data_IF_932282823229
#
_entry.id   IF_932282823229
#
_cell.length_a   1.000
_cell.length_b   1.000
_cell.length_c   1.000
_cell.angle_alpha   90.00
_cell.angle_beta   90.00
_cell.angle_gamma   90.00
#
_symmetry.space_group_name_H-M   'P 1'
#
loop_
_entity.id
_entity.type
_entity.pdbx_description
1 polymer ?
#
# COMPACT_ATOMS: atom_id res chain seq x y z
N UNK A 1 25.09 3.08 11.64
CA UNK A 1 23.92 2.81 12.44
C UNK A 1 23.11 2.88 11.21
N UNK A 2 22.60 0.98 11.17
CA UNK A 2 21.72 0.28 10.56
C UNK A 2 20.27 1.25 10.65
N UNK A 3 19.47 1.89 10.19
CA UNK A 3 18.34 2.08 10.15
C UNK A 3 17.40 0.58 10.22
N UNK A 4 16.78 0.50 11.32
CA UNK A 4 15.98 -0.93 11.08
C UNK A 4 14.97 -0.63 9.98
N UNK A 5 14.76 -1.65 8.63
CA UNK A 5 13.74 -1.13 8.15
C UNK A 5 12.31 -1.08 8.66
N UNK A 6 11.56 -0.44 9.13
CA UNK A 6 10.50 -0.36 9.18
C UNK A 6 8.99 -1.48 8.23
N UNK A 7 8.59 -2.44 8.97
CA UNK A 7 6.97 -3.35 7.69
C UNK A 7 6.39 -1.52 7.08
N UNK A 8 6.07 -1.96 5.84
CA UNK A 8 5.51 -1.09 5.15
C UNK A 8 4.46 -1.93 4.82
N UNK A 9 3.21 -0.91 4.37
CA UNK A 9 2.16 -1.85 3.45
C UNK A 9 0.88 -0.42 3.29
N UNK A 10 0.80 -0.59 1.93
CA UNK A 10 -0.16 0.16 1.00
C UNK A 10 -1.43 -0.97 0.32
N UNK A 11 -2.48 0.31 0.54
CA UNK A 11 -3.72 -0.51 0.41
C UNK A 11 -3.97 0.25 -0.85
N UNK A 12 -4.62 -0.57 -2.02
CA UNK A 12 -4.79 -0.06 -3.33
C UNK A 12 -6.61 -0.81 -3.47
N UNK A 13 -7.18 0.28 -4.03
CA UNK A 13 -8.70 0.23 -4.30
C UNK A 13 -9.00 0.67 -5.65
N UNK A 14 -9.29 -0.33 -6.50
CA UNK A 14 -9.12 -0.29 -8.06
C UNK A 14 -10.64 -0.42 -8.13
N UNK A 15 -11.43 0.64 -9.35
CA UNK A 15 -12.36 0.19 -9.68
C UNK A 15 -12.68 0.36 -11.34
N UNK A 16 -13.26 -1.03 -11.98
CA UNK A 16 -13.14 -1.24 -13.67
C UNK A 16 -13.28 0.46 -13.96
N UNK A 17 -14.24 1.24 -13.87
CA UNK A 17 -15.16 2.33 -14.14
C UNK A 17 -14.21 4.06 -13.99
N UNK A 18 -12.58 3.57 -12.89
CA UNK A 18 -11.91 4.47 -12.29
C UNK A 18 -10.77 3.98 -13.02
N UNK A 19 -9.93 5.12 -13.67
CA UNK A 19 -9.15 4.88 -14.82
C UNK A 19 -7.63 3.88 -14.06
N UNK A 20 -7.12 4.61 -13.49
CA UNK A 20 -5.84 4.68 -12.52
C UNK A 20 -6.19 3.94 -10.88
N UNK A 21 -5.94 2.96 -10.56
CA UNK A 21 -5.94 2.72 -8.78
C UNK A 21 -5.37 4.01 -7.65
N UNK A 22 -6.11 3.44 -6.54
CA UNK A 22 -6.59 4.70 -5.63
C UNK A 22 -5.76 4.57 -4.51
N UNK A 23 -4.85 4.82 -3.97
CA UNK A 23 -4.35 4.66 -2.41
C UNK A 23 -5.29 4.82 -1.45
N UNK A 24 -5.91 3.83 -0.83
CA UNK A 24 -6.65 4.01 0.10
C UNK A 24 -6.06 3.86 1.60
N UNK A 25 -4.91 3.51 1.87
CA UNK A 25 -4.38 3.28 2.90
C UNK A 25 -3.28 3.01 2.67
N UNK A 26 -2.52 3.43 3.38
CA UNK A 26 -0.56 3.67 3.87
C UNK A 26 -0.40 3.41 5.26
N UNK A 27 0.57 2.50 5.89
CA UNK A 27 1.11 2.98 7.04
C UNK A 27 2.86 2.03 7.46
N UNK A 28 3.14 2.23 8.19
CA UNK A 28 4.58 1.71 8.45
C UNK A 28 4.34 0.64 10.50
N UNK A 29 5.77 0.29 10.76
CA UNK A 29 5.30 -0.36 11.32
C UNK A 29 3.62 -0.90 12.10
N UNK A 30 3.83 -0.56 13.49
CA UNK A 30 2.00 -1.41 13.70
C UNK A 30 0.84 -0.93 12.57
N UNK A 31 1.27 -0.01 12.24
CA UNK A 31 -0.34 0.62 11.02
C UNK A 31 0.14 -0.13 9.90
N UNK A 32 0.92 -0.58 9.70
CA UNK A 32 1.40 -1.42 8.38
C UNK A 32 0.67 -3.10 9.02
N UNK A 33 1.14 -3.43 10.01
CA UNK A 33 0.42 -4.90 10.52
C UNK A 33 -0.67 -4.79 10.57
N UNK A 34 -1.41 -3.77 11.08
CA UNK A 34 -3.18 -3.58 10.96
C UNK A 34 -3.60 -3.48 9.95
N UNK A 35 -3.04 -2.72 8.44
CA UNK A 35 -3.45 -3.02 7.25
C UNK A 35 -3.35 -4.44 6.49
N UNK A 36 -2.72 -5.06 7.25
CA UNK A 36 -2.29 -6.29 6.70
C UNK A 36 -3.38 -7.17 7.58
N UNK A 37 -3.58 -7.19 8.56
CA UNK A 37 -4.59 -8.27 9.18
C UNK A 37 -6.13 -7.49 8.72
N UNK A 38 -6.24 -6.60 8.16
CA UNK A 38 -7.48 -5.92 7.96
C UNK A 38 -7.97 -6.65 6.59
N UNK A 39 -6.54 -6.87 5.74
CA UNK A 39 -6.86 -7.18 4.28
C UNK A 39 -7.07 -9.01 4.40
N UNK A 40 -6.09 -9.81 5.20
CA UNK A 40 -6.30 -10.91 5.48
C UNK A 40 -7.57 -11.51 5.87
N UNK A 41 -8.67 -10.80 6.80
CA UNK A 41 -9.59 -10.74 7.50
C UNK A 41 -10.73 -10.93 6.07
N UNK A 42 -10.20 -9.95 5.24
CA UNK A 42 -11.25 -9.34 4.23
C UNK A 42 -10.94 -9.83 2.97
N UNK A 43 -10.58 -10.44 2.88
CA UNK A 43 -9.86 -11.77 1.74
C UNK A 43 -9.46 -10.72 0.22
N UNK A 44 -8.60 -9.52 0.82
CA UNK A 44 -7.59 -9.42 -0.13
C UNK A 44 -6.34 -9.69 -0.35
N UNK A 45 -6.22 -9.64 -1.85
CA UNK A 45 -4.72 -10.51 -2.13
C UNK A 45 -3.66 -9.40 -1.78
N UNK A 46 -2.53 -10.07 -0.84
CA UNK A 46 -1.46 -9.36 -0.20
C UNK A 46 -0.07 -9.69 -0.96
N UNK A 47 0.59 -8.61 -2.11
CA UNK A 47 2.11 -9.27 -2.98
C UNK A 47 2.60 -8.59 -1.96
N UNK A 48 3.88 -9.31 -1.42
CA UNK A 48 4.68 -8.49 -0.87
C UNK A 48 6.17 -8.26 -2.13
N UNK A 49 6.31 -6.69 -2.27
CA UNK A 49 7.45 -6.36 -3.01
C UNK A 49 7.89 -4.55 -2.21
N UNK A 50 8.89 -4.74 -1.94
CA UNK A 50 9.98 -3.92 -1.44
C UNK A 50 10.26 -2.52 -1.99
N UNK A 51 10.51 -3.16 -3.14
CA UNK A 51 10.23 -1.68 -4.04
C UNK A 51 9.32 -1.03 -4.36
N UNK A 52 8.18 -1.81 -5.11
CA UNK A 52 7.06 -1.46 -5.02
C UNK A 52 6.19 -0.35 -3.74
N UNK A 53 6.00 -1.09 -2.70
CA UNK A 53 5.52 -0.90 -1.37
C UNK A 53 6.50 1.17 -1.24
N UNK A 54 7.64 1.00 -1.10
CA UNK A 54 8.70 2.09 -1.08
C UNK A 54 8.11 3.24 -2.46
N UNK A 55 8.30 3.01 -3.72
CA UNK A 55 7.10 3.87 -4.32
C UNK A 55 5.81 4.39 -3.82
N UNK A 56 5.38 3.12 -3.56
CA UNK A 56 3.50 3.43 -3.32
C UNK A 56 3.39 4.26 -1.96
N UNK A 57 3.99 4.50 -0.80
CA UNK A 57 3.77 4.65 0.43
C UNK A 57 4.34 6.63 0.59
N UNK A 58 5.07 7.11 -0.88
CA UNK A 58 5.28 8.24 -1.12
C UNK A 58 3.72 8.69 -1.78
N UNK A 59 2.68 8.02 -2.13
CA UNK A 59 1.90 8.73 -3.20
C UNK A 59 0.89 9.47 -1.52
N UNK A 60 0.15 10.31 -1.91
CA UNK A 60 -1.00 10.50 -0.44
C UNK A 60 -2.40 9.85 -0.63
N UNK A 61 -2.79 9.65 -0.01
CA UNK A 61 -3.75 8.77 0.80
C UNK A 61 -4.85 9.74 -0.39
N UNK A 62 -5.98 8.92 -1.01
CA UNK A 62 -6.72 9.61 -1.73
C UNK A 62 -6.39 9.52 -3.39
N UNK A 63 -5.18 9.95 -3.65
CA UNK A 63 -4.58 9.70 -5.06
C UNK A 63 -4.49 8.83 -5.73
N UNK A 64 -4.69 8.72 -7.23
CA UNK A 64 -4.55 7.57 -7.94
C UNK A 64 -3.01 7.57 -8.19
N UNK A 65 -2.93 6.34 -8.46
CA UNK A 65 -1.43 6.06 -8.83
C UNK A 65 -0.69 6.00 -9.84
N UNK A 66 0.31 7.47 -10.23
CA UNK A 66 1.22 7.27 -11.45
C UNK A 66 1.16 6.52 -12.12
N UNK A 67 1.23 6.34 -14.16
CA UNK A 67 1.31 5.34 -14.78
C UNK A 67 2.35 5.09 -14.94
N UNK A 68 3.57 5.47 -14.59
CA UNK A 68 4.97 5.79 -14.56
C UNK A 68 5.54 4.69 -14.16
N UNK A 69 4.64 3.92 -13.23
CA UNK A 69 4.94 2.59 -11.92
C UNK A 69 4.48 1.88 -12.52
#
# INVERSE_FOLDING_TARGET
MVKKKLLKAVALSYQKEQGAPLVVASGQGAMAEKILSTASEAGVEVVADPDLVELLASIPLGMEIPAEL
#
